data_IF_486400668809
#
_entry.id   IF_486400668809
#
_cell.length_a   1.000
_cell.length_b   1.000
_cell.length_c   1.000
_cell.angle_alpha   90.00
_cell.angle_beta   90.00
_cell.angle_gamma   90.00
#
_symmetry.space_group_name_H-M   'P 1'
#
loop_
_entity.id
_entity.type
_entity.pdbx_description
1 polymer ?
#
# COMPACT_ATOMS: atom_id res chain seq x y z
N UNK A 1 33.51 8.11 -20.41
CA UNK A 1 32.82 8.47 -19.02
C UNK A 1 31.44 8.14 -19.45
N UNK A 2 30.83 7.26 -18.85
CA UNK A 2 29.16 7.16 -19.43
C UNK A 2 28.69 8.12 -18.36
N UNK A 3 27.92 8.78 -18.74
CA UNK A 3 27.09 9.79 -17.91
C UNK A 3 26.32 8.19 -17.15
N UNK A 4 25.71 7.95 -15.85
CA UNK A 4 25.54 7.56 -15.11
C UNK A 4 24.04 8.62 -15.50
N UNK A 5 23.14 8.53 -15.72
CA UNK A 5 21.83 9.34 -15.99
C UNK A 5 21.13 8.87 -14.77
N UNK A 6 21.07 9.88 -14.03
CA UNK A 6 20.65 9.42 -12.12
C UNK A 6 18.90 8.93 -12.83
N UNK A 7 19.12 7.50 -12.54
CA UNK A 7 17.81 6.91 -12.55
C UNK A 7 16.51 7.47 -11.36
N UNK A 8 15.51 7.78 -12.49
CA UNK A 8 14.55 8.51 -11.09
C UNK A 8 13.78 7.48 -10.31
N UNK A 9 13.56 8.28 -9.25
CA UNK A 9 13.02 7.80 -7.46
C UNK A 9 12.35 6.47 -7.97
N UNK A 10 12.77 5.14 -7.17
CA UNK A 10 12.12 3.68 -6.90
C UNK A 10 11.42 3.83 -6.00
N UNK A 11 9.88 3.85 -6.10
CA UNK A 11 8.88 3.61 -4.80
C UNK A 11 8.19 2.06 -4.94
N UNK A 12 9.19 1.60 -3.81
CA UNK A 12 8.15 0.56 -3.73
C UNK A 12 7.23 0.55 -2.37
N UNK A 13 5.84 0.14 -2.72
CA UNK A 13 4.63 0.09 -1.89
C UNK A 13 4.11 -1.21 -1.54
N UNK A 14 4.86 -1.89 -0.35
CA UNK A 14 4.33 -2.56 0.54
C UNK A 14 3.35 -2.80 1.40
N UNK A 15 2.75 -3.93 1.63
CA UNK A 15 1.08 -3.81 2.30
C UNK A 15 0.69 -5.49 2.37
N UNK A 16 -0.33 -5.74 2.59
CA UNK A 16 -1.11 -6.82 2.44
C UNK A 16 -2.12 -6.77 1.34
N UNK A 17 -3.18 -6.96 1.47
CA UNK A 17 -4.62 -7.35 0.24
C UNK A 17 -4.74 -5.81 -0.36
N UNK A 18 -5.22 -5.16 0.88
CA UNK A 18 -5.65 -3.60 0.39
C UNK A 18 -4.91 -3.20 -0.78
N UNK A 19 -3.31 -3.22 -0.16
CA UNK A 19 -2.50 -2.73 -1.10
C UNK A 19 -2.12 -3.12 -2.47
N UNK A 20 -2.33 -4.92 -2.25
CA UNK A 20 -2.06 -5.40 -3.50
C UNK A 20 -3.97 -5.35 -4.31
N UNK A 21 -5.00 -5.13 -3.60
CA UNK A 21 -6.08 -4.36 -4.53
C UNK A 21 -5.32 -3.00 -5.68
N UNK A 22 -4.47 -2.75 -5.31
CA UNK A 22 -3.74 -1.81 -6.00
C UNK A 22 -4.16 -0.08 -6.21
N UNK A 23 -5.68 0.14 -6.39
CA UNK A 23 -6.50 1.33 -6.42
C UNK A 23 -5.79 3.05 -5.77
N UNK A 24 -5.98 2.69 -4.76
CA UNK A 24 -5.19 3.53 -3.72
C UNK A 24 -3.79 3.77 -3.93
N UNK A 25 -2.98 2.48 -4.54
CA UNK A 25 -1.53 2.96 -4.96
C UNK A 25 -1.55 3.46 -6.61
N UNK A 26 -2.30 3.22 -7.35
CA UNK A 26 -2.41 3.78 -8.46
C UNK A 26 -2.62 5.31 -8.55
N UNK A 27 -3.69 5.82 -7.43
CA UNK A 27 -4.16 7.11 -7.22
C UNK A 27 -2.50 7.43 -6.44
N UNK A 28 -1.95 7.44 -5.95
CA UNK A 28 -0.81 8.19 -4.92
C UNK A 28 -0.09 8.24 -6.21
N UNK A 29 0.31 7.33 -7.06
CA UNK A 29 1.52 7.12 -8.45
C UNK A 29 1.14 8.34 -9.03
N UNK A 30 -0.32 8.67 -9.61
CA UNK A 30 -0.69 9.81 -10.22
C UNK A 30 -0.32 10.94 -10.01
N UNK A 31 -1.08 11.08 -8.63
CA UNK A 31 0.11 12.07 -8.22
C UNK A 31 1.24 12.31 -7.98
N UNK A 32 2.21 12.01 -7.58
CA UNK A 32 3.04 11.62 -7.47
C UNK A 32 3.83 11.95 -8.61
N UNK A 33 3.35 11.39 -10.00
CA UNK A 33 4.29 11.54 -11.18
C UNK A 33 3.94 12.69 -11.65
N UNK A 34 2.73 13.79 -11.51
CA UNK A 34 2.61 15.31 -11.03
C UNK A 34 3.93 16.08 -10.86
N UNK A 35 4.36 15.71 -9.92
CA UNK A 35 5.70 16.43 -9.45
C UNK A 35 7.24 15.80 -10.07
N UNK A 36 8.01 17.25 -10.58
CA UNK A 36 9.04 17.12 -10.82
C UNK A 36 10.00 15.97 -10.04
N UNK A 37 10.21 16.39 -8.75
CA UNK A 37 10.93 15.01 -8.59
C UNK A 37 10.56 13.52 -8.63
N UNK A 38 9.83 12.97 -9.14
CA UNK A 38 8.61 11.84 -9.17
C UNK A 38 8.27 11.30 -10.90
N UNK A 39 8.50 12.50 -11.75
CA UNK A 39 7.87 12.14 -13.30
C UNK A 39 8.56 10.99 -13.71
N UNK A 40 9.75 10.74 -13.49
CA UNK A 40 10.62 9.76 -14.14
C UNK A 40 10.47 8.70 -12.38
N UNK A 41 9.72 8.48 -11.80
CA UNK A 41 9.72 7.55 -10.68
C UNK A 41 9.37 6.46 -11.58
N UNK A 42 10.03 5.24 -10.91
CA UNK A 42 9.23 3.82 -11.10
C UNK A 42 8.54 3.34 -9.97
N UNK A 43 7.20 3.16 -9.73
CA UNK A 43 6.41 3.05 -8.92
C UNK A 43 5.82 1.38 -9.08
N UNK A 44 6.44 0.72 -7.67
CA UNK A 44 5.69 -0.73 -7.82
C UNK A 44 5.00 -1.18 -6.11
N UNK A 45 3.72 -1.86 -6.59
CA UNK A 45 2.97 -2.39 -5.94
C UNK A 45 3.78 -3.73 -5.30
N UNK A 46 4.16 -4.15 -4.39
CA UNK A 46 4.58 -5.04 -3.88
C UNK A 46 3.52 -5.57 -2.57
N UNK A 47 2.32 -5.24 -2.57
CA UNK A 47 1.38 -5.83 -1.96
C UNK A 47 0.92 -7.53 -2.13
N UNK A 48 0.55 -8.01 -1.12
CA UNK A 48 0.40 -9.23 -1.17
C UNK A 48 -1.15 -9.84 -0.42
N UNK A 49 -1.98 -10.57 -1.16
CA UNK A 49 -3.18 -10.90 0.02
C UNK A 49 -2.89 -11.41 1.13
N UNK A 50 -3.04 -11.28 2.22
CA UNK A 50 -3.08 -11.37 3.34
C UNK A 50 -1.54 -11.81 4.11
N UNK A 51 -1.14 -11.08 3.73
CA UNK A 51 0.79 -10.66 4.16
C UNK A 51 0.43 -10.44 5.63
N UNK A 52 1.46 -10.44 6.54
CA UNK A 52 1.52 -10.12 7.78
C UNK A 52 3.32 -9.45 7.46
N UNK A 53 3.52 -8.61 8.43
CA UNK A 53 4.95 -7.91 9.12
C UNK A 53 5.31 -8.87 9.90
N UNK A 54 4.20 -9.34 10.77
CA UNK A 54 4.52 -9.60 12.67
C UNK A 54 4.92 -11.10 12.50
N UNK A 55 4.90 -11.95 11.03
CA UNK A 55 5.05 -13.16 10.70
C UNK A 55 3.97 -14.05 11.29
N UNK A 56 2.96 -13.62 11.89
CA UNK A 56 1.74 -14.65 13.02
C UNK A 56 1.00 -14.66 11.81
N UNK A 57 0.45 -16.07 12.12
CA UNK A 57 -0.54 -16.34 11.57
C UNK A 57 -1.55 -17.46 11.98
N UNK A 58 -3.06 -17.54 12.00
CA UNK A 58 -4.01 -17.72 12.83
C UNK A 58 -3.74 -19.63 12.35
N UNK A 59 -3.71 -20.86 12.94
CA UNK A 59 -4.40 -21.72 12.71
C UNK A 59 -5.79 -21.87 11.70
N UNK A 60 -5.80 -22.69 10.78
CA UNK A 60 -6.66 -22.81 9.48
C UNK A 60 -6.64 -21.54 8.73
N UNK A 61 -6.16 -20.85 8.46
CA UNK A 61 -5.72 -19.82 7.83
C UNK A 61 -6.28 -20.01 6.28
N UNK A 62 -7.00 -19.04 5.60
CA UNK A 62 -7.51 -20.10 4.01
C UNK A 62 -7.94 -21.07 4.10
N UNK A 63 -8.59 -21.48 4.98
CA UNK A 63 -9.38 -23.18 5.45
C UNK A 63 -8.46 -23.80 5.58
N UNK A 64 -7.05 -23.92 6.03
CA UNK A 64 -5.82 -24.28 6.51
C UNK A 64 -5.09 -24.84 5.22
N UNK A 65 -5.31 -24.33 4.30
CA UNK A 65 -4.89 -24.40 2.81
C UNK A 65 -3.16 -23.81 3.10
N UNK A 66 -2.83 -22.91 3.84
CA UNK A 66 -1.69 -22.13 3.78
C UNK A 66 -1.88 -20.98 4.66
N UNK A 67 -0.69 -21.18 5.30
CA UNK A 67 -0.19 -20.19 6.83
C UNK A 67 -0.51 -18.42 5.75
N UNK A 68 -0.61 -17.39 6.94
CA UNK A 68 -0.31 -15.95 6.19
C UNK A 68 0.77 -16.07 5.77
N UNK A 69 1.04 -15.85 4.38
CA UNK A 69 2.66 -15.37 4.11
C UNK A 69 3.28 -13.78 5.43
N UNK A 70 4.77 -13.65 5.26
CA UNK A 70 5.26 -13.11 6.13
C UNK A 70 6.31 -12.28 5.28
N UNK A 71 6.05 -11.11 5.53
CA UNK A 71 7.15 -10.03 4.35
C UNK A 71 8.90 -10.27 4.39
N UNK A 72 8.71 -10.44 5.73
CA UNK A 72 10.42 -10.69 5.90
C UNK A 72 10.87 -11.93 5.38
N UNK A 73 10.18 -13.02 4.80
CA UNK A 73 10.48 -13.99 3.97
C UNK A 73 10.80 -13.66 2.82
N UNK A 74 10.35 -12.58 2.09
CA UNK A 74 10.73 -12.30 0.28
C UNK A 74 11.18 -10.84 0.69
N UNK A 75 11.11 -9.71 1.94
CA UNK A 75 12.10 -8.59 1.95
C UNK A 75 13.64 -8.45 1.32
N UNK A 76 14.04 -9.00 1.65
CA UNK A 76 15.71 -8.99 1.17
C UNK A 76 15.45 -9.26 -0.23
N UNK A 77 14.69 -10.18 -0.53
CA UNK A 77 14.67 -10.34 -2.28
C UNK A 77 14.22 -8.76 -3.27
N UNK A 78 12.96 -8.49 -2.72
CA UNK A 78 12.42 -7.18 -2.99
C UNK A 78 13.50 -6.09 -2.90
N UNK A 79 14.48 -5.99 -1.58
CA UNK A 79 15.38 -4.69 -1.57
C UNK A 79 16.55 -4.76 -2.37
N UNK A 80 16.93 -6.08 -3.02
CA UNK A 80 18.03 -6.16 -3.92
C UNK A 80 18.00 -6.32 -4.77
N UNK A 81 16.61 -6.78 -5.38
CA UNK A 81 16.39 -6.56 -6.77
C UNK A 81 15.64 -5.42 -7.75
N UNK A 82 14.87 -4.79 -6.68
CA UNK A 82 14.08 -3.57 -6.83
C UNK A 82 15.32 -2.05 -6.38
N UNK A 83 16.31 -2.81 -5.61
CA UNK A 83 16.93 -1.51 -4.96
C UNK A 83 15.79 -0.06 -4.78
N UNK A 84 14.61 -0.25 -3.90
CA UNK A 84 13.87 1.06 -3.99
C UNK A 84 14.19 2.59 -3.18
N UNK A 85 14.46 3.10 -3.69
CA UNK A 85 14.90 4.64 -3.01
C UNK A 85 13.71 4.87 -2.11
N UNK A 86 12.81 4.42 -1.91
CA UNK A 86 11.76 5.21 -1.29
C UNK A 86 11.11 4.08 -1.45
N UNK A 87 10.36 3.86 0.57
CA UNK A 87 9.24 2.31 0.41
C UNK A 87 7.92 3.27 1.40
N UNK A 88 7.06 3.15 0.84
CA UNK A 88 5.22 3.06 1.75
C UNK A 88 5.22 1.83 2.07
N UNK A 89 4.90 1.76 2.98
CA UNK A 89 4.60 0.27 4.12
C UNK A 89 2.89 0.26 4.58
N UNK A 90 1.93 -0.28 4.43
CA UNK A 90 0.91 0.27 5.08
C UNK A 90 0.60 -1.85 5.42
N UNK A 91 0.89 -2.11 6.49
CA UNK A 91 0.57 -3.30 7.50
C UNK A 91 -0.39 -2.86 8.70
N UNK A 92 -0.58 -4.27 9.49
CA UNK A 92 -1.47 -4.36 10.74
C UNK A 92 -2.74 -4.81 10.69
N UNK A 93 -3.63 -4.67 9.20
CA UNK A 93 -4.52 -5.87 9.10
C UNK A 93 -4.85 -6.93 9.37
N UNK A 94 -3.79 -7.62 9.11
CA UNK A 94 -3.80 -9.11 9.38
C UNK A 94 -2.86 -9.11 10.30
N UNK A 95 -1.85 -8.25 10.81
CA UNK A 95 -1.22 -8.33 11.96
C UNK A 95 -1.71 -8.98 13.49
N UNK A 96 -3.08 -8.63 13.62
CA UNK A 96 -3.49 -9.35 14.77
C UNK A 96 -4.22 -10.57 14.65
N UNK A 97 -4.06 -10.92 13.66
CA UNK A 97 -4.67 -12.19 13.10
C UNK A 97 -6.44 -12.42 13.78
N UNK A 98 -6.71 -11.11 13.92
CA UNK A 98 -8.39 -11.03 13.89
C UNK A 98 -8.68 -11.58 14.89
N UNK A 99 -8.05 -11.17 16.29
CA UNK A 99 -8.15 -11.64 17.51
C UNK A 99 -8.11 -9.85 18.22
N UNK A 100 -8.73 -10.40 19.52
CA UNK A 100 -8.38 -9.16 20.56
C UNK A 100 -7.14 -8.61 20.52
N UNK A 101 -7.13 -7.56 21.17
CA UNK A 101 -5.95 -6.75 21.61
C UNK A 101 -5.35 -7.81 22.67
N UNK A 102 -3.66 -7.89 22.45
CA UNK A 102 -2.34 -8.84 23.08
C UNK A 102 -1.57 -8.29 23.09
N UNK A 103 -1.11 -8.66 24.11
CA UNK A 103 0.87 -7.59 24.14
C UNK A 103 1.31 -8.58 23.31
N UNK A 104 1.65 -10.00 23.67
CA UNK A 104 2.47 -10.32 22.36
C UNK A 104 2.25 -10.55 20.71
N UNK A 105 0.91 -10.44 20.25
CA UNK A 105 0.58 -9.74 18.82
C UNK A 105 0.98 -8.52 18.44
N UNK A 106 1.25 -7.69 19.64
CA UNK A 106 1.04 -6.55 19.47
C UNK A 106 2.71 -5.85 19.33
N UNK A 107 3.64 -6.67 20.34
CA UNK A 107 4.50 -6.29 20.23
C UNK A 107 5.52 -7.68 18.90
N UNK A 108 5.03 -8.48 18.37
CA UNK A 108 5.41 -9.22 17.27
C UNK A 108 4.77 -8.45 16.25
N UNK A 109 3.95 -7.30 15.62
CA UNK A 109 3.53 -6.28 14.84
C UNK A 109 4.85 -5.07 15.06
N UNK A 110 5.15 -4.74 16.23
CA UNK A 110 6.27 -3.88 16.55
C UNK A 110 7.56 -4.62 16.11
N UNK A 111 8.21 -5.66 16.49
CA UNK A 111 9.18 -5.75 16.10
C UNK A 111 9.96 -6.27 14.41
N UNK A 112 8.09 -6.71 13.58
CA UNK A 112 8.41 -6.44 12.23
C UNK A 112 8.40 -5.34 11.54
N UNK A 113 7.60 -4.31 12.17
CA UNK A 113 7.51 -2.91 11.80
C UNK A 113 9.16 -2.42 11.69
N UNK A 114 9.57 -2.76 12.81
CA UNK A 114 11.24 -2.17 12.98
C UNK A 114 12.39 -2.56 12.28
N UNK A 115 11.93 -3.99 12.41
CA UNK A 115 12.85 -4.69 11.17
C UNK A 115 12.67 -4.22 9.66
N UNK A 116 11.54 -4.18 8.89
CA UNK A 116 11.38 -3.75 8.13
C UNK A 116 12.06 -2.37 8.00
N UNK A 117 11.91 -0.93 8.80
CA UNK A 117 12.47 -0.10 8.53
C UNK A 117 14.24 0.09 8.64
N UNK A 118 14.80 -0.40 9.57
CA UNK A 118 16.16 -0.77 9.38
C UNK A 118 16.15 -1.32 8.59
N UNK A 119 16.03 -2.91 7.87
CA UNK A 119 16.00 -3.46 6.48
C UNK A 119 16.16 -2.50 5.23
N UNK A 120 15.16 -1.32 5.21
CA UNK A 120 14.98 -0.39 3.93
C UNK A 120 16.44 1.02 3.85
N UNK A 121 16.73 1.00 5.55
CA UNK A 121 17.40 2.47 6.04
C UNK A 121 18.90 1.94 5.49
N UNK A 122 19.40 0.42 6.21
CA UNK A 122 20.51 0.20 5.61
C UNK A 122 20.81 0.29 4.40
N UNK A 123 19.67 -0.13 3.01
CA UNK A 123 20.15 0.05 2.02
C UNK A 123 20.49 1.70 1.78
N UNK A 124 20.30 2.36 2.32
CA UNK A 124 19.42 4.13 1.82
C UNK A 124 18.70 4.52 1.51
N UNK A 125 17.39 3.59 1.72
CA UNK A 125 16.04 4.02 1.44
C UNK A 125 15.19 4.62 2.27
N UNK A 126 14.07 5.47 1.90
CA UNK A 126 13.23 6.37 2.38
C UNK A 126 12.28 5.96 2.91
N UNK A 127 11.98 5.60 4.19
CA UNK A 127 11.20 4.82 4.61
C UNK A 127 9.86 5.66 5.54
N UNK A 128 8.42 5.30 5.10
CA UNK A 128 7.64 5.71 5.11
C UNK A 128 6.37 4.91 5.83
N UNK A 129 5.76 4.89 6.81
CA UNK A 129 4.69 3.81 7.20
C UNK A 129 3.55 4.34 7.47
N UNK A 130 2.26 3.83 6.57
CA UNK A 130 0.90 3.97 6.74
C UNK A 130 0.50 2.89 7.46
N UNK A 131 -0.57 3.81 8.52
CA UNK A 131 -1.77 3.31 9.63
C UNK A 131 -2.67 2.17 8.94
N UNK A 132 -2.68 1.36 8.96
CA UNK A 132 -3.88 -0.20 8.76
C UNK A 132 -5.33 0.61 8.48
N UNK A 133 -6.14 0.89 7.17
CA UNK A 133 -7.33 1.00 7.52
C UNK A 133 -8.25 0.92 8.54
N UNK A 134 -9.57 1.08 8.58
CA UNK A 134 -10.31 0.23 9.17
C UNK A 134 -10.97 -0.80 9.15
N UNK A 135 -11.38 -1.41 10.32
CA UNK A 135 -11.99 -2.65 10.19
C UNK A 135 -13.32 -2.36 10.60
N UNK A 136 -14.09 -3.20 10.11
CA UNK A 136 -15.81 -3.25 10.09
C UNK A 136 -16.18 -1.58 10.11
N UNK A 137 -15.97 -0.68 9.63
CA UNK A 137 -16.51 0.63 9.90
C UNK A 137 -17.80 0.80 9.46
N UNK A 138 -18.20 -0.34 9.25
CA UNK A 138 -19.69 0.04 8.82
C UNK A 138 -20.72 -0.70 9.84
N UNK A 139 -20.40 -1.45 10.64
CA UNK A 139 -20.87 -1.57 11.69
C UNK A 139 -19.76 -2.24 12.75
N UNK A 140 -19.30 -0.96 13.66
CA UNK A 140 -18.35 -1.08 14.78
C UNK A 140 -18.62 -1.27 15.84
N UNK A 141 -19.86 -1.12 15.99
CA UNK A 141 -20.82 -1.85 17.23
C UNK A 141 -21.30 -3.21 17.47
N UNK A 142 -21.01 -3.85 15.99
CA UNK A 142 -21.21 -5.45 16.11
C UNK A 142 -19.71 -6.03 15.67
N UNK A 143 -19.05 -5.44 16.22
CA UNK A 143 -17.70 -6.19 15.69
C UNK A 143 -17.13 -6.98 17.76
N UNK A 144 -17.93 -8.32 17.29
CA UNK A 144 -17.40 -8.60 18.72
C UNK A 144 -15.75 -8.93 19.31
N UNK A 145 -15.10 -8.88 17.96
CA UNK A 145 -13.70 -9.19 18.47
C UNK A 145 -12.94 -7.70 18.97
N UNK A 146 -13.49 -6.59 18.61
CA UNK A 146 -13.13 -5.48 18.68
C UNK A 146 -11.84 -4.92 17.92
N UNK A 147 -11.79 -5.42 16.93
CA UNK A 147 -10.42 -5.22 15.87
C UNK A 147 -9.90 -4.21 15.60
N UNK A 148 -10.60 -3.41 15.00
CA UNK A 148 -10.47 -1.63 15.02
C UNK A 148 -9.68 -1.37 16.30
N UNK A 149 -9.87 -1.64 17.92
CA UNK A 149 -8.97 -1.31 18.67
C UNK A 149 -7.96 -1.70 18.50
N UNK A 150 -7.46 -2.77 18.00
CA UNK A 150 -6.12 -3.64 17.75
C UNK A 150 -5.23 -2.88 16.62
N UNK A 151 -6.13 -2.14 15.71
CA UNK A 151 -5.23 -1.56 14.92
C UNK A 151 -5.29 -0.31 15.21
N UNK A 152 -5.97 0.71 16.27
CA UNK A 152 -6.00 1.82 16.78
C UNK A 152 -4.57 1.61 17.82
N UNK A 153 -4.08 0.62 18.21
CA UNK A 153 -3.56 0.51 19.40
C UNK A 153 -1.92 -0.12 18.22
N UNK A 154 -1.82 -0.59 17.58
CA UNK A 154 -0.93 -0.61 16.41
C UNK A 154 -0.82 0.95 15.76
N UNK A 155 -1.88 2.13 15.56
CA UNK A 155 -1.69 3.18 14.65
C UNK A 155 -0.83 4.09 16.22
N UNK A 156 -1.28 3.90 16.98
CA UNK A 156 -0.72 4.75 18.70
C UNK A 156 0.54 4.59 18.64
N UNK A 157 1.07 3.08 18.59
CA UNK A 157 2.33 2.31 18.86
C UNK A 157 3.21 3.82 17.24
N UNK A 158 2.70 3.63 16.03
CA UNK A 158 3.78 3.64 15.64
C UNK A 158 3.87 5.22 15.26
N UNK A 159 2.57 5.87 15.72
CA UNK A 159 2.72 7.49 15.73
C UNK A 159 3.44 8.22 17.09
N UNK A 160 3.68 7.07 18.06
CA UNK A 160 4.64 7.40 19.24
C UNK A 160 6.16 7.07 18.83
N UNK A 161 6.56 6.70 17.14
CA UNK A 161 8.13 6.34 17.37
C UNK A 161 8.38 7.75 17.09
N UNK A 162 9.40 8.06 17.41
CA UNK A 162 10.63 9.45 17.28
C UNK A 162 11.03 8.78 15.76
N UNK A 163 11.20 10.27 14.82
CA UNK A 163 11.80 10.11 13.82
C UNK A 163 11.23 9.35 12.60
N UNK A 164 9.91 8.79 12.56
CA UNK A 164 9.26 7.69 11.74
C UNK A 164 8.55 9.18 11.04
N UNK A 165 8.74 8.41 10.16
CA UNK A 165 7.82 9.31 8.79
C UNK A 165 6.23 8.43 8.78
N UNK A 166 5.30 9.05 9.48
CA UNK A 166 3.99 8.36 9.84
C UNK A 166 2.73 8.92 9.24
N UNK A 167 1.99 8.27 8.02
CA UNK A 167 1.05 8.70 7.85
C UNK A 167 -0.23 8.40 8.42
N UNK A 168 -0.68 8.86 9.34
CA UNK A 168 -1.95 8.23 9.94
C UNK A 168 -3.02 8.67 8.63
N UNK A 169 -4.13 7.33 8.60
CA UNK A 169 -4.95 7.65 7.40
C UNK A 169 -6.45 7.55 8.32
N UNK A 170 -6.33 7.03 9.60
CA UNK A 170 -7.21 6.53 9.99
C UNK A 170 -8.61 7.83 10.29
N UNK A 171 -8.25 9.21 11.06
CA UNK A 171 -8.91 10.07 11.41
C UNK A 171 -9.74 10.74 10.04
N UNK A 172 -9.01 10.58 8.92
CA UNK A 172 -9.76 11.19 7.88
C UNK A 172 -10.66 10.07 7.22
N UNK A 173 -10.05 8.65 7.79
CA UNK A 173 -11.17 8.00 6.93
C UNK A 173 -12.37 7.90 7.66
N UNK A 174 -12.44 7.94 9.16
CA UNK A 174 -13.40 8.15 9.62
C UNK A 174 -14.24 9.30 9.30
N UNK A 175 -13.76 10.59 9.03
CA UNK A 175 -14.90 11.42 8.38
C UNK A 175 -14.85 11.49 7.35
N UNK A 176 -14.75 11.33 6.07
CA UNK A 176 -15.03 10.90 5.00
C UNK A 176 -16.14 9.60 4.91
N UNK A 177 -16.24 8.47 5.72
CA UNK A 177 -17.16 7.67 5.58
C UNK A 177 -18.28 8.43 6.51
N UNK A 178 -17.92 8.81 7.72
CA UNK A 178 -19.44 9.64 8.17
C UNK A 178 -19.82 10.42 7.44
N UNK A 179 -19.17 11.42 6.13
CA UNK A 179 -19.59 12.10 5.29
C UNK A 179 -20.50 11.55 4.18
N UNK A 180 -19.48 10.44 3.68
CA UNK A 180 -20.10 9.48 2.78
C UNK A 180 -21.51 8.94 3.08
N UNK A 181 -21.69 8.52 4.47
CA UNK A 181 -22.61 7.84 5.21
C UNK A 181 -23.90 9.18 5.04
N UNK A 182 -23.56 10.15 5.12
CA UNK A 182 -24.49 11.30 5.23
C UNK A 182 -25.58 11.55 4.28
N UNK A 183 -24.43 11.25 2.81
CA UNK A 183 -24.87 11.72 1.69
C UNK A 183 -25.75 10.86 0.99
N UNK A 184 -25.26 9.54 1.46
CA UNK A 184 -26.01 8.31 1.29
C UNK A 184 -26.03 7.70 2.08
N UNK A 185 -27.05 7.45 3.16
CA UNK A 185 -27.27 6.41 4.09
C UNK A 185 -26.78 4.53 3.80
N UNK A 186 -27.31 4.31 2.27
CA UNK A 186 -27.26 3.10 1.85
C UNK A 186 -25.55 2.72 1.36
N UNK A 187 -24.41 4.08 1.82
CA UNK A 187 -23.09 3.94 1.60
C UNK A 187 -22.38 2.58 2.32
N UNK A 188 -21.56 1.63 1.71
CA UNK A 188 -20.71 0.72 2.23
C UNK A 188 -19.48 0.35 1.55
N UNK A 189 -18.46 0.84 3.38
CA UNK A 189 -16.93 0.96 3.37
C UNK A 189 -16.23 -0.32 2.50
N UNK A 190 -16.87 -1.01 3.42
CA UNK A 190 -15.93 -2.85 3.16
C UNK A 190 -16.87 -3.73 3.27
N UNK A 191 -17.85 -4.22 2.43
CA UNK A 191 -18.83 -5.49 2.64
C UNK A 191 -18.49 -6.42 3.17
N UNK A 192 -17.10 -6.92 3.46
CA UNK A 192 -16.38 -7.90 4.42
C UNK A 192 -16.00 -7.40 5.15
N UNK A 193 -16.06 -6.43 5.62
CA UNK A 193 -15.20 -5.48 7.20
C UNK A 193 -13.52 -5.36 6.94
N UNK A 194 -13.23 -5.66 5.97
CA UNK A 194 -11.81 -5.64 5.83
C UNK A 194 -11.29 -5.06 4.08
N UNK A 195 -11.85 -5.63 3.17
CA UNK A 195 -11.18 -4.77 2.10
C UNK A 195 -12.10 -3.37 1.64
N UNK A 196 -12.05 -2.51 1.61
CA UNK A 196 -12.49 -0.78 1.42
C UNK A 196 -12.58 -1.23 -0.08
N UNK A 197 -14.21 -0.81 -0.64
CA UNK A 197 -14.83 -0.46 -2.25
C UNK A 197 -13.94 0.67 -2.97
N UNK A 198 -13.72 0.73 -3.98
CA UNK A 198 -13.22 1.39 -4.85
C UNK A 198 -13.63 3.37 -4.46
N UNK A 199 -14.57 3.86 -3.41
CA UNK A 199 -14.47 4.88 -2.92
C UNK A 199 -13.62 4.83 -1.76
N UNK A 200 -13.85 3.74 -1.18
CA UNK A 200 -12.83 3.78 -0.14
C UNK A 200 -11.34 3.69 0.30
N UNK A 201 -10.74 3.11 -1.34
CA UNK A 201 -10.06 2.76 -1.76
C UNK A 201 -9.24 5.00 -2.30
N UNK A 202 -10.55 5.01 -2.73
CA UNK A 202 -10.23 6.73 -3.00
C UNK A 202 -9.86 7.77 -1.88
N UNK A 203 -10.74 7.47 -0.43
CA UNK A 203 -10.34 7.74 0.56
C UNK A 203 -9.24 7.99 1.20
N UNK A 204 -8.30 6.52 1.26
CA UNK A 204 -7.30 6.36 1.82
C UNK A 204 -5.94 6.91 0.77
N UNK A 205 -6.05 7.15 -0.90
CA UNK A 205 -5.27 7.74 -1.54
C UNK A 205 -5.12 9.17 -1.06
N UNK A 206 -6.47 9.95 -0.87
CA UNK A 206 -6.52 11.14 -0.48
C UNK A 206 -6.10 11.58 0.70
N UNK A 207 -6.39 10.41 1.74
CA UNK A 207 -5.53 11.23 3.34
C UNK A 207 -4.03 10.83 3.06
N UNK A 208 -3.51 9.91 2.42
CA UNK A 208 -2.10 9.79 2.45
C UNK A 208 -1.41 11.09 1.23
N UNK A 209 -2.21 11.32 -0.02
CA UNK A 209 -1.30 12.39 0.07
C UNK A 209 -1.22 13.49 0.17
N UNK A 210 -2.61 13.80 1.20
CA UNK A 210 -2.94 15.06 1.42
C UNK A 210 -1.69 15.64 3.00
N UNK A 211 -1.17 14.13 3.62
CA UNK A 211 -0.05 14.38 4.41
C UNK A 211 1.40 13.91 3.40
N UNK A 212 1.25 13.00 2.60
CA UNK A 212 2.51 12.85 2.31
C UNK A 212 3.30 14.30 1.21
N UNK A 213 2.25 15.13 0.67
CA UNK A 213 3.17 16.21 0.20
C UNK A 213 4.12 17.41 1.40
N UNK A 214 3.04 17.72 2.33
CA UNK A 214 4.02 18.24 3.36
C UNK A 214 5.33 17.68 3.94
N UNK A 215 5.28 15.94 4.05
CA UNK A 215 6.33 15.84 4.55
C UNK A 215 7.54 15.66 3.77
N UNK A 216 6.81 15.37 2.34
CA UNK A 216 8.27 15.29 1.28
C UNK A 216 8.82 16.55 0.56
N UNK A 217 7.75 17.75 0.78
CA UNK A 217 7.82 19.16 0.63
C UNK A 217 7.95 19.45 -0.58
N UNK A 218 6.59 18.23 -1.55
CA UNK A 218 6.14 18.07 -2.73
C UNK A 218 5.65 19.84 -3.49
N UNK A 219 5.65 20.40 -4.54
CA UNK A 219 5.16 21.33 -5.03
C UNK A 219 3.46 21.07 -5.35
N UNK A 220 2.98 22.17 -5.17
CA UNK A 220 1.50 22.34 -5.84
C UNK A 220 0.82 21.37 -5.17
N UNK A 221 -0.16 21.31 -5.56
CA UNK A 221 -1.58 20.68 -4.79
C UNK A 221 -1.71 19.26 -5.74
N UNK A 222 -1.82 18.23 -4.73
CA UNK A 222 -1.62 16.73 -5.35
C UNK A 222 -3.42 16.56 -6.34
N UNK A 223 -2.77 15.97 -7.61
CA UNK A 223 -4.10 15.82 -8.50
C UNK A 223 -4.00 14.42 -8.80
N UNK A 224 -5.14 13.74 -8.83
CA UNK A 224 -5.59 12.24 -8.69
C UNK A 224 -6.20 11.85 -10.25
N UNK A 225 -5.46 11.00 -10.97
CA UNK A 225 -6.17 10.74 -12.43
C UNK A 225 -7.84 10.22 -11.98
N UNK A 226 -8.23 10.11 -13.02
CA UNK A 226 -9.67 9.61 -13.26
C UNK A 226 -9.94 9.36 -14.70
N UNK A 227 -11.25 8.72 -14.76
CA UNK A 227 -11.31 8.02 -16.23
C UNK A 227 -10.25 7.24 -16.59
N UNK A 228 -10.36 7.65 -18.30
CA UNK A 228 -9.36 6.81 -18.99
C UNK A 228 -7.96 6.72 -18.64
N UNK A 229 -7.44 7.66 -17.89
CA UNK A 229 -5.82 7.99 -17.60
C UNK A 229 -5.62 7.03 -16.11
N UNK A 230 -7.06 7.10 -15.56
CA UNK A 230 -6.62 5.95 -13.91
C UNK A 230 -7.02 4.49 -14.76
N UNK A 231 -7.74 4.03 -15.36
CA UNK A 231 -8.21 2.94 -16.22
C UNK A 231 -6.35 2.03 -16.64
N UNK A 232 -5.30 3.22 -17.48
CA UNK A 232 -4.40 2.69 -18.32
C UNK A 232 -3.75 2.39 -16.97
N UNK A 233 -3.30 3.45 -16.05
CA UNK A 233 -2.42 3.64 -15.05
C UNK A 233 -2.48 2.23 -14.13
N UNK A 234 -3.74 2.05 -13.84
CA UNK A 234 -4.23 0.53 -13.16
C UNK A 234 -3.90 -0.47 -14.00
N UNK A 235 -3.82 -0.49 -15.28
CA UNK A 235 -3.41 -2.08 -16.00
C UNK A 235 -2.12 -1.77 -16.06
N UNK A 236 -1.19 -1.13 -15.96
CA UNK A 236 0.47 -0.73 -15.78
C UNK A 236 0.74 -1.01 -14.43
N UNK A 237 0.03 -0.63 -13.22
CA UNK A 237 -0.24 -1.21 -12.28
C UNK A 237 -0.25 -2.71 -12.02
N UNK A 238 -1.22 -3.42 -12.15
CA UNK A 238 -1.33 -4.40 -12.43
C UNK A 238 -0.28 -5.63 -12.80
N UNK A 239 -0.06 -4.82 -14.35
CA UNK A 239 1.07 -5.60 -14.59
C UNK A 239 2.31 -6.10 -14.12
N UNK A 240 3.19 -4.72 -13.17
CA UNK A 240 4.20 -4.53 -12.71
C UNK A 240 4.39 -5.43 -11.78
N UNK A 241 2.88 -5.25 -10.87
CA UNK A 241 2.82 -5.71 -9.66
C UNK A 241 3.06 -7.27 -10.08
N UNK A 242 2.41 -7.78 -10.90
CA UNK A 242 2.53 -9.33 -10.72
C UNK A 242 3.91 -9.59 -11.46
N UNK A 243 4.50 -9.07 -12.53
CA UNK A 243 6.14 -9.40 -12.60
C UNK A 243 6.73 -9.21 -11.17
N UNK A 244 7.08 -8.17 -10.67
CA UNK A 244 7.83 -8.04 -9.54
C UNK A 244 7.71 -9.32 -8.76
N UNK A 245 6.50 -9.70 -8.06
CA UNK A 245 5.78 -10.75 -7.15
C UNK A 245 6.65 -11.74 -7.85
N UNK A 246 6.29 -12.15 -9.21
CA UNK A 246 6.77 -13.44 -9.76
C UNK A 246 8.18 -13.70 -9.68
N UNK A 247 9.15 -12.51 -9.61
CA UNK A 247 10.73 -11.87 -10.15
C UNK A 247 10.97 -12.09 -8.10
N UNK A 248 10.18 -11.72 -7.24
CA UNK A 248 10.95 -12.09 -6.11
C UNK A 248 10.23 -12.83 -5.17
N UNK A 249 9.82 -14.13 -6.20
CA UNK A 249 9.25 -15.55 -5.70
C UNK A 249 8.47 -15.73 -4.32
N UNK A 250 7.62 -14.42 -4.29
CA UNK A 250 6.67 -14.77 -3.00
C UNK A 250 5.99 -16.16 -3.09
N UNK A 251 5.83 -16.81 -1.88
CA UNK A 251 5.33 -18.23 -1.58
C UNK A 251 3.67 -18.38 -1.40
N UNK A 252 2.81 -16.96 -1.58
CA UNK A 252 1.19 -17.08 -2.06
C UNK A 252 1.16 -17.73 -3.07
N UNK A 253 -0.05 -19.27 -2.51
CA UNK A 253 -0.49 -19.76 -3.32
C UNK A 253 -1.94 -18.73 -3.93
N UNK A 254 -2.55 -18.60 -4.87
CA UNK A 254 -3.56 -18.46 -5.79
C UNK A 254 -3.22 -17.19 -6.37
N UNK A 255 -2.10 -16.53 -6.42
CA UNK A 255 -1.63 -15.68 -6.90
C UNK A 255 -0.98 -15.51 -8.55
N UNK A 256 -1.75 -15.03 -9.42
CA UNK A 256 -1.26 -15.19 -11.01
C UNK A 256 0.30 -14.88 -11.07
N UNK A 257 0.82 -15.85 -11.80
CA UNK A 257 2.41 -15.09 -12.25
C UNK A 257 1.95 -14.29 -13.21
N UNK A 258 3.25 -13.63 -13.32
CA UNK A 258 3.69 -12.59 -14.19
C UNK A 258 4.28 -12.77 -15.29
N UNK A 259 3.97 -11.91 -16.58
CA UNK A 259 5.22 -11.81 -17.33
C UNK A 259 6.53 -11.99 -16.64
N UNK A 260 7.42 -12.17 -17.52
CA UNK A 260 8.86 -11.98 -17.44
C UNK A 260 8.90 -10.47 -17.65
N UNK A 261 10.23 -9.97 -16.23
CA UNK A 261 10.03 -8.98 -16.07
C UNK A 261 10.53 -8.17 -17.21
N UNK A 262 11.14 -8.25 -18.02
CA UNK A 262 11.89 -7.03 -19.42
C UNK A 262 10.58 -6.99 -20.39
N UNK A 263 9.31 -8.25 -20.39
CA UNK A 263 8.28 -8.15 -21.02
C UNK A 263 7.67 -7.44 -20.42
N UNK A 264 6.82 -7.08 -19.30
CA UNK A 264 5.87 -6.33 -18.43
C UNK A 264 6.88 -5.10 -18.52
N UNK A 265 7.97 -5.09 -18.10
CA UNK A 265 8.28 -3.51 -18.44
C UNK A 265 8.01 -2.76 -19.65
N UNK A 266 8.73 -3.25 -20.35
CA UNK A 266 8.23 -2.95 -22.08
C UNK A 266 6.72 -2.93 -22.51
N UNK A 267 5.53 -3.47 -21.79
CA UNK A 267 3.79 -3.67 -21.98
C UNK A 267 3.73 -2.13 -20.93
N UNK A 268 4.38 -2.09 -19.93
CA UNK A 268 4.16 -0.95 -19.10
C UNK A 268 5.15 0.82 -19.31
N UNK A 269 5.82 0.51 -20.13
CA UNK A 269 6.33 1.50 -21.12
C UNK A 269 5.14 2.02 -21.90
N UNK A 270 4.90 1.17 -22.64
CA UNK A 270 3.93 1.22 -23.70
C UNK A 270 2.36 2.03 -23.19
N UNK A 271 2.09 1.26 -22.07
CA UNK A 271 0.44 2.15 -21.00
C UNK A 271 1.27 3.19 -20.70
N UNK A 272 2.16 3.69 -20.09
CA UNK A 272 2.54 4.91 -19.59
C UNK A 272 2.73 5.98 -20.89
N UNK A 273 3.44 5.69 -22.03
CA UNK A 273 2.76 6.94 -23.15
C UNK A 273 1.31 6.97 -23.48
N UNK A 274 0.65 5.54 -22.90
CA UNK A 274 -0.67 5.94 -23.39
C UNK A 274 -1.37 6.77 -22.51
N UNK A 275 -1.01 6.56 -20.74
CA UNK A 275 -1.38 7.47 -19.65
C UNK A 275 -0.78 9.01 -20.22
N UNK A 276 0.47 9.18 -20.43
CA UNK A 276 0.86 10.68 -20.46
C UNK A 276 -0.23 11.29 -21.87
N UNK A 277 -1.04 10.76 -22.68
CA UNK A 277 -1.67 11.24 -24.43
C UNK A 277 -3.55 11.33 -23.06
N UNK A 278 -3.45 10.44 -22.52
CA UNK A 278 -4.48 10.48 -21.58
C UNK A 278 -4.96 11.61 -20.32
N UNK A 279 -3.85 11.76 -19.94
CA UNK A 279 -3.96 12.92 -19.11
C UNK A 279 -4.03 14.46 -19.29
N UNK A 280 -3.89 14.53 -21.01
CA UNK A 280 -3.71 16.08 -21.59
C UNK A 280 -5.72 16.19 -21.33
N UNK A 281 -5.71 16.88 -21.48
CA UNK A 281 -7.53 17.49 -21.74
C UNK A 281 -7.62 17.52 -22.73
N UNK A 282 -8.08 16.83 -23.38
CA UNK A 282 -8.34 17.02 -25.29
C UNK A 282 -9.45 18.49 -25.44
N UNK A 283 -8.96 19.18 -26.08
CA UNK A 283 -9.71 20.42 -25.89
C UNK A 283 -10.86 20.72 -27.34
#
# INVERSE_FOLDING_TARGET
>A
MLLCLAEGPRVAVLGDSITYGGRWVTLVESALRETPAFSDAVIVNFGLGSETVSGLSENGHAGGKFPRPCLHERLTRILEAYRPTHVLACYGMNDGIYQPLDDTRQKAFQDGMLRLKDAVEKQGGRFVVITAPLHDADHPSQDPQRYDAVLDAQAAWLLSQKGWQVIDIRPDLRTAIAEAKQKNPGFVYAGDKVHPGPQGHDFIAVSIVKQLWPLWKLPGAPTLAQGEALNILTQRNALLKHAWLTETKHQRPGVPAGLPLPDAEKQAAALWDSYQRARIPQK
#
